data_IF_035869662183
#
_entry.id   IF_035869662183
#
_cell.length_a   1.000
_cell.length_b   1.000
_cell.length_c   1.000
_cell.angle_alpha   90.00
_cell.angle_beta   90.00
_cell.angle_gamma   90.00
#
_symmetry.space_group_name_H-M   'P 1'
#
loop_
_entity.id
_entity.type
_entity.pdbx_description
1 polymer ?
#
# COMPACT_ATOMS: atom_id res chain seq x y z
N UNK A 1 57.36 0.36 29.67
CA UNK A 1 57.60 1.85 28.70
C UNK A 1 56.76 1.01 27.58
N UNK A 2 54.98 0.86 27.67
CA UNK A 2 54.34 0.33 27.03
C UNK A 2 53.22 1.63 26.30
N UNK A 3 53.20 1.55 24.13
CA UNK A 3 52.29 2.47 23.97
C UNK A 3 50.70 2.29 24.22
N UNK A 4 50.38 3.36 24.18
CA UNK A 4 48.48 2.97 24.17
C UNK A 4 48.25 4.13 22.59
N UNK A 5 47.85 3.10 21.74
CA UNK A 5 47.05 3.67 20.15
C UNK A 5 46.65 2.79 19.62
N UNK A 6 45.30 1.92 19.91
CA UNK A 6 44.86 1.15 20.02
C UNK A 6 43.21 0.85 20.07
N UNK A 7 42.67 1.94 20.86
CA UNK A 7 41.26 1.99 21.21
C UNK A 7 40.83 3.17 20.21
N UNK A 8 41.10 3.68 19.57
CA UNK A 8 40.20 4.78 19.17
C UNK A 8 39.14 4.35 17.57
N UNK A 9 39.67 3.09 16.92
CA UNK A 9 39.20 2.63 15.75
C UNK A 9 37.92 1.91 15.95
N UNK A 10 37.38 1.07 16.82
CA UNK A 10 36.83 0.19 17.17
C UNK A 10 35.49 1.09 17.47
N UNK A 11 35.22 2.12 17.68
CA UNK A 11 34.45 3.26 18.12
C UNK A 11 33.39 3.74 16.74
N UNK A 12 34.68 3.62 15.28
CA UNK A 12 33.90 4.55 14.78
C UNK A 12 33.14 3.55 13.78
N UNK A 13 33.91 2.59 13.78
CA UNK A 13 33.24 1.36 12.45
C UNK A 13 31.76 1.06 13.24
N UNK A 14 31.56 1.28 14.95
CA UNK A 14 30.20 0.13 14.86
C UNK A 14 29.00 2.25 14.40
N UNK A 15 29.26 2.99 14.53
CA UNK A 15 28.91 4.45 14.06
C UNK A 15 28.39 4.46 12.29
N UNK A 16 29.37 3.41 11.70
CA UNK A 16 28.94 2.90 9.66
C UNK A 16 28.22 2.07 9.91
N UNK A 17 28.24 0.83 10.79
CA UNK A 17 27.29 -0.36 10.89
C UNK A 17 25.47 0.13 10.76
N UNK A 18 25.42 1.21 11.85
CA UNK A 18 24.20 1.81 11.82
C UNK A 18 24.02 2.93 10.82
N UNK A 19 24.53 3.42 10.07
CA UNK A 19 24.30 4.48 8.97
C UNK A 19 24.10 3.65 7.99
N UNK A 20 24.82 2.80 7.14
CA UNK A 20 24.49 1.78 5.80
C UNK A 20 23.64 0.78 5.90
N UNK A 21 23.14 0.52 6.69
CA UNK A 21 21.71 -0.18 7.07
C UNK A 21 20.16 0.37 6.97
N UNK A 22 20.53 1.90 5.54
CA UNK A 22 19.46 2.46 5.02
C UNK A 22 18.60 1.67 3.90
N UNK A 23 18.51 0.26 4.46
CA UNK A 23 17.63 -0.52 3.38
C UNK A 23 16.42 -1.31 3.77
N UNK A 24 16.88 -1.21 5.28
CA UNK A 24 15.88 -2.10 6.25
C UNK A 24 15.53 -1.82 7.61
N UNK A 25 14.67 -0.63 7.34
CA UNK A 25 14.25 -0.49 8.71
C UNK A 25 13.39 -1.25 9.68
N UNK A 26 13.74 -2.31 9.57
CA UNK A 26 13.48 -3.51 10.20
C UNK A 26 14.01 -2.90 12.23
N UNK A 27 13.41 -2.28 13.22
CA UNK A 27 13.08 -1.98 14.31
C UNK A 27 13.11 -3.42 14.95
N UNK A 28 14.33 -4.30 15.07
CA UNK A 28 13.68 -5.50 15.80
C UNK A 28 13.68 -5.85 16.79
N UNK A 29 12.72 -6.86 16.89
CA UNK A 29 12.11 -7.82 18.00
C UNK A 29 11.11 -9.05 17.31
N UNK A 30 11.92 -9.72 16.56
CA UNK A 30 12.06 -11.29 16.07
C UNK A 30 11.17 -11.78 16.90
N UNK A 31 9.82 -11.69 18.12
CA UNK A 31 8.96 -12.68 18.11
C UNK A 31 8.54 -13.24 17.06
N UNK A 32 7.98 -14.71 17.18
CA UNK A 32 7.76 -15.04 15.97
C UNK A 32 6.97 -15.25 14.96
N UNK A 33 5.92 -13.90 15.20
CA UNK A 33 5.15 -13.80 14.23
C UNK A 33 4.81 -12.68 14.01
N UNK A 34 5.76 -11.48 14.75
CA UNK A 34 5.49 -9.49 14.09
C UNK A 34 7.10 -9.34 13.53
N UNK A 35 7.31 -8.33 12.85
CA UNK A 35 7.76 -7.66 12.07
C UNK A 35 7.61 -6.15 12.52
N UNK A 36 8.40 -5.21 12.48
CA UNK A 36 8.50 -4.01 12.65
C UNK A 36 8.92 -3.21 11.11
N UNK A 37 7.94 -2.20 11.00
CA UNK A 37 8.12 -1.38 9.93
C UNK A 37 8.20 0.42 9.89
N UNK A 38 9.52 1.20 9.74
CA UNK A 38 9.08 2.42 9.48
C UNK A 38 8.83 3.32 8.78
N UNK A 39 7.71 4.02 8.63
CA UNK A 39 7.13 4.74 7.84
C UNK A 39 8.36 5.85 7.64
N UNK A 40 8.60 6.71 6.62
CA UNK A 40 8.87 7.99 6.30
C UNK A 40 8.06 9.27 7.16
N UNK A 41 8.65 9.92 8.30
CA UNK A 41 8.31 10.58 8.76
C UNK A 41 7.11 12.25 7.97
N UNK A 42 7.65 12.09 7.04
CA UNK A 42 6.62 12.98 5.88
C UNK A 42 6.33 12.19 5.01
N UNK A 43 5.34 12.35 4.72
CA UNK A 43 4.54 11.80 3.19
C UNK A 43 4.23 13.00 2.13
N UNK A 44 5.39 12.66 0.61
CA UNK A 44 4.91 13.31 -0.12
C UNK A 44 3.38 13.54 -0.73
N UNK A 45 3.07 15.53 -0.79
CA UNK A 45 1.50 15.46 -1.01
C UNK A 45 0.81 14.48 -1.35
N UNK A 46 -0.13 13.73 -1.07
CA UNK A 46 -0.70 12.91 -1.98
C UNK A 46 -1.88 13.59 -3.04
N UNK A 47 -1.86 13.47 -4.66
CA UNK A 47 -2.92 14.32 -5.07
C UNK A 47 -3.59 13.52 -5.64
N UNK A 48 -4.63 13.88 -5.80
CA UNK A 48 -5.59 13.39 -6.21
C UNK A 48 -6.78 14.14 -7.20
N UNK A 49 -7.36 13.73 -8.46
CA UNK A 49 -8.02 14.41 -9.13
C UNK A 49 -9.64 14.97 -8.94
N UNK A 50 -10.02 14.30 -7.17
CA UNK A 50 -11.00 14.34 -6.28
C UNK A 50 -11.13 14.64 -5.24
N UNK A 51 -12.32 15.39 -4.91
CA UNK A 51 -12.01 15.68 -3.17
C UNK A 51 -13.61 14.96 -2.79
N UNK A 52 -13.48 13.91 -1.65
CA UNK A 52 -14.38 13.49 -1.14
C UNK A 52 -14.31 14.28 0.81
N UNK A 53 -15.69 13.99 0.58
CA UNK A 53 -15.83 14.26 2.40
C UNK A 53 -17.07 12.64 2.63
N UNK A 54 -16.46 12.42 3.73
CA UNK A 54 -17.33 11.06 3.98
C UNK A 54 -17.36 10.97 5.38
N UNK A 55 -18.95 10.92 5.78
CA UNK A 55 -19.29 11.23 7.55
C UNK A 55 -20.02 9.55 7.86
N UNK A 56 -19.63 9.23 8.59
CA UNK A 56 -20.95 7.78 8.68
C UNK A 56 -20.16 7.67 10.81
N UNK A 57 -21.73 6.71 11.11
CA UNK A 57 -21.07 6.25 12.55
C UNK A 57 -22.15 5.20 12.56
N UNK A 58 -21.56 3.80 13.35
CA UNK A 58 -22.55 2.25 13.42
C UNK A 58 -23.44 2.92 14.41
N UNK A 59 -24.69 2.00 14.40
CA UNK A 59 -26.24 2.19 15.47
C UNK A 59 -25.01 1.61 16.79
N UNK A 60 -24.50 1.22 17.45
CA UNK A 60 -23.79 1.00 18.30
C UNK A 60 -22.69 2.05 18.76
N UNK A 61 -22.68 3.15 17.60
CA UNK A 61 -21.07 4.07 18.64
C UNK A 61 -20.00 3.73 18.26
N UNK A 62 -19.60 2.07 17.95
CA UNK A 62 -18.33 1.59 18.27
C UNK A 62 -17.16 2.50 17.12
N UNK A 63 -17.98 2.79 15.95
CA UNK A 63 -17.23 3.28 15.05
C UNK A 63 -17.70 4.35 14.34
N UNK A 64 -16.87 4.94 13.70
CA UNK A 64 -17.20 6.35 13.61
C UNK A 64 -16.17 6.67 12.54
N UNK A 65 -16.15 7.34 10.76
CA UNK A 65 -15.90 7.89 10.24
C UNK A 65 -16.14 9.20 10.08
N UNK A 66 -14.59 10.66 9.62
CA UNK A 66 -14.91 11.69 9.30
C UNK A 66 -13.92 11.86 8.68
N UNK A 67 -14.07 12.25 7.41
CA UNK A 67 -13.09 12.65 6.37
C UNK A 67 -13.70 14.05 5.30
N UNK A 68 -13.37 14.77 5.41
CA UNK A 68 -13.15 16.37 4.59
C UNK A 68 -12.37 16.38 3.78
N UNK A 69 -12.53 16.88 2.59
CA UNK A 69 -11.51 17.24 1.04
C UNK A 69 -10.58 15.59 1.15
N UNK A 70 -10.63 14.91 1.45
CA UNK A 70 -9.76 13.09 1.56
C UNK A 70 -9.14 13.40 2.57
N UNK A 71 -9.09 13.86 3.63
CA UNK A 71 -8.22 13.83 5.41
C UNK A 71 -9.13 14.13 6.15
N UNK A 72 -9.35 13.21 7.46
CA UNK A 72 -10.01 13.28 8.70
C UNK A 72 -9.63 11.95 9.31
N UNK A 73 -10.52 11.34 10.22
CA UNK A 73 -9.90 10.25 10.84
C UNK A 73 -11.08 9.62 10.99
N UNK A 74 -10.67 7.89 11.16
CA UNK A 74 -11.92 7.13 11.63
C UNK A 74 -11.04 6.45 12.91
N UNK A 75 -12.21 6.30 13.67
CA UNK A 75 -12.54 6.01 15.28
C UNK A 75 -12.94 4.71 15.37
N UNK A 76 -12.26 3.44 15.86
CA UNK A 76 -13.33 2.28 16.19
C UNK A 76 -11.98 1.73 17.35
N UNK A 77 -13.09 1.04 18.33
CA UNK A 77 -12.44 0.39 19.59
C UNK A 77 -11.76 1.64 20.91
N UNK A 78 -12.63 3.04 20.79
CA UNK A 78 -11.85 4.20 21.25
C UNK A 78 -10.14 4.49 20.64
N UNK A 79 -9.94 4.26 19.77
CA UNK A 79 -8.67 4.48 19.11
C UNK A 79 -9.04 5.49 17.58
N UNK A 80 -8.23 6.33 17.74
CA UNK A 80 -8.58 7.28 16.51
C UNK A 80 -7.25 7.12 15.61
N UNK A 81 -7.34 6.78 13.90
CA UNK A 81 -6.21 6.86 13.18
C UNK A 81 -6.81 8.12 12.40
N UNK A 82 -5.91 8.36 12.08
CA UNK A 82 -5.57 9.68 11.27
C UNK A 82 -5.46 8.95 9.87
N UNK A 83 -6.99 9.13 8.59
CA UNK A 83 -6.83 8.29 7.27
C UNK A 83 -6.86 9.43 6.43
N UNK A 84 -6.66 9.59 4.95
CA UNK A 84 -6.60 10.02 3.94
C UNK A 84 -7.68 8.97 2.93
N UNK A 85 -8.02 9.49 1.71
CA UNK A 85 -8.39 9.29 0.45
C UNK A 85 -7.49 8.89 -0.42
N UNK A 86 -7.43 7.63 -0.81
CA UNK A 86 -6.19 7.86 -2.17
C UNK A 86 -6.97 7.79 -3.46
N UNK A 87 -7.79 6.39 -3.57
CA UNK A 87 -8.71 6.24 -4.70
C UNK A 87 -10.53 6.26 -4.96
N UNK A 88 -10.67 6.34 -6.06
CA UNK A 88 -12.52 6.41 -6.26
C UNK A 88 -12.15 5.56 -7.01
N UNK A 89 -12.82 4.01 -6.72
CA UNK A 89 -12.88 3.03 -7.59
C UNK A 89 -14.33 2.38 -7.90
N UNK A 90 -14.82 2.81 -9.25
CA UNK A 90 -16.10 1.99 -9.28
C UNK A 90 -16.45 1.00 -9.33
N UNK A 91 -17.10 0.17 -8.80
CA UNK A 91 -17.54 -1.20 -8.62
C UNK A 91 -18.70 -1.72 -9.18
N UNK A 92 -19.21 -1.05 -10.16
CA UNK A 92 -20.22 -1.65 -10.69
C UNK A 92 -21.65 -0.69 -10.34
N UNK A 93 -22.45 -0.43 -11.19
CA UNK A 93 -24.00 -0.08 -10.64
C UNK A 93 -23.76 1.27 -10.01
N UNK A 94 -24.40 1.63 -8.78
CA UNK A 94 -23.84 2.96 -8.19
C UNK A 94 -23.11 2.65 -6.75
N UNK A 95 -22.09 1.67 -6.70
CA UNK A 95 -21.44 1.98 -5.46
C UNK A 95 -20.09 2.06 -6.45
N UNK A 96 -19.10 2.79 -5.29
CA UNK A 96 -18.38 3.01 -5.52
C UNK A 96 -17.45 2.87 -4.21
N UNK A 97 -16.10 2.44 -4.57
CA UNK A 97 -15.08 2.26 -3.16
C UNK A 97 -14.25 3.61 -2.68
N UNK A 98 -14.42 3.76 -1.88
CA UNK A 98 -12.92 4.91 -1.78
C UNK A 98 -11.74 4.27 -0.64
N UNK A 99 -11.07 4.34 -1.29
CA UNK A 99 -9.77 3.42 -0.51
C UNK A 99 -9.28 4.49 0.63
N UNK A 100 -9.38 4.02 1.40
CA UNK A 100 -8.56 4.52 2.92
C UNK A 100 -7.21 3.85 3.52
N UNK A 101 -6.07 5.16 3.25
CA UNK A 101 -4.95 4.43 4.33
C UNK A 101 -4.87 5.67 5.34
N UNK A 102 -4.51 4.88 6.50
CA UNK A 102 -4.08 5.63 7.57
C UNK A 102 -3.10 5.12 8.55
N UNK A 103 -2.62 5.80 9.34
CA UNK A 103 -1.64 5.62 10.60
C UNK A 103 -1.79 5.38 11.88
N UNK A 104 -1.51 5.67 13.14
CA UNK A 104 -1.33 5.92 14.20
C UNK A 104 -0.38 5.14 14.54
N UNK A 105 0.01 5.49 16.32
CA UNK A 105 1.14 5.06 16.73
C UNK A 105 1.78 3.65 16.76
N UNK A 106 0.60 2.75 16.52
CA UNK A 106 1.15 1.11 16.73
C UNK A 106 0.49 -0.10 15.06
N UNK A 107 -0.40 1.07 14.29
CA UNK A 107 -0.18 0.66 13.32
C UNK A 107 -0.68 0.99 12.12
N UNK A 108 -1.00 0.50 10.81
CA UNK A 108 -1.35 1.00 9.62
C UNK A 108 -2.46 0.30 9.54
N UNK A 109 -3.48 1.39 9.25
CA UNK A 109 -4.76 0.85 8.38
C UNK A 109 -4.85 1.10 6.46
N UNK A 110 -5.28 0.28 6.60
CA UNK A 110 -5.91 -0.10 5.19
C UNK A 110 -7.43 -0.12 4.64
N UNK A 111 -8.10 0.46 4.25
CA UNK A 111 -9.58 0.29 4.16
C UNK A 111 -10.85 0.84 3.09
N UNK A 112 -11.19 0.44 3.04
CA UNK A 112 -12.53 0.72 2.14
C UNK A 112 -13.97 1.59 2.50
N UNK A 113 -14.34 2.57 2.12
CA UNK A 113 -15.76 3.43 2.36
C UNK A 113 -16.68 3.01 1.03
N UNK A 114 -17.78 2.54 1.16
CA UNK A 114 -18.54 1.71 0.73
C UNK A 114 -19.55 2.67 0.29
N UNK A 115 -19.75 3.22 -0.47
CA UNK A 115 -20.93 4.31 -0.73
C UNK A 115 -21.88 4.18 -2.06
N UNK A 116 -23.14 3.75 -1.53
CA UNK A 116 -23.85 3.37 -2.86
C UNK A 116 -24.74 4.98 -3.09
N UNK A 117 -24.93 5.80 -4.37
CA UNK A 117 -25.69 6.62 -4.67
C UNK A 117 -25.35 7.76 -3.38
N UNK A 118 -24.33 7.97 -2.77
CA UNK A 118 -24.23 9.26 -2.13
C UNK A 118 -24.42 8.67 -0.65
N UNK A 119 -24.65 7.62 -0.06
CA UNK A 119 -24.81 7.35 1.17
C UNK A 119 -23.73 6.36 1.64
N UNK A 120 -23.21 6.28 2.54
CA UNK A 120 -22.32 5.30 3.32
C UNK A 120 -22.94 4.52 3.88
N UNK A 121 -22.63 2.63 2.81
CA UNK A 121 -23.16 1.79 3.12
C UNK A 121 -22.76 1.12 4.32
N UNK A 122 -20.96 0.79 4.08
CA UNK A 122 -20.13 -0.01 4.23
C UNK A 122 -18.85 0.52 4.79
N UNK A 123 -18.00 0.24 5.92
CA UNK A 123 -16.66 0.41 6.11
C UNK A 123 -16.03 -0.86 6.15
N UNK A 124 -14.58 -1.03 5.37
CA UNK A 124 -14.11 -2.47 5.55
C UNK A 124 -12.74 -1.59 5.77
N UNK A 125 -12.21 -2.37 6.77
CA UNK A 125 -10.84 -2.03 7.30
C UNK A 125 -9.69 -2.80 8.00
N UNK A 126 -8.86 -2.69 7.47
CA UNK A 126 -7.82 -4.05 8.24
C UNK A 126 -6.94 -3.22 8.89
N UNK A 127 -5.87 -3.73 9.72
CA UNK A 127 -4.77 -3.09 10.24
C UNK A 127 -3.33 -3.93 10.40
N UNK A 128 -2.25 -3.24 10.49
CA UNK A 128 -1.01 -4.60 10.59
C UNK A 128 -1.12 -4.61 11.83
N UNK A 129 -1.58 -4.48 12.63
CA UNK A 129 -1.64 -5.14 13.73
C UNK A 129 -2.84 -6.34 14.33
N UNK A 130 -3.05 -6.94 13.16
CA UNK A 130 -3.87 -7.85 13.31
C UNK A 130 -5.48 -7.95 13.41
N UNK A 131 -6.33 -6.94 13.20
CA UNK A 131 -7.56 -6.94 12.68
C UNK A 131 -7.34 -7.01 11.50
N UNK A 132 -8.07 -8.27 11.12
CA UNK A 132 -8.77 -8.50 9.81
C UNK A 132 -10.13 -8.60 9.63
N UNK A 133 -10.67 -8.13 8.75
CA UNK A 133 -12.23 -8.30 8.28
C UNK A 133 -13.31 -7.65 8.86
N UNK A 134 -14.40 -7.73 7.53
CA UNK A 134 -15.59 -7.39 8.28
C UNK A 134 -16.42 -6.80 9.60
N UNK A 135 -15.83 -5.50 9.48
CA UNK A 135 -16.72 -4.76 10.35
C UNK A 135 -18.26 -4.24 9.59
N UNK A 136 -18.62 -5.45 9.36
CA UNK A 136 -19.99 -5.19 8.77
C UNK A 136 -20.92 -4.75 9.77
N UNK A 137 -20.80 -3.87 10.62
CA UNK A 137 -21.41 -2.64 11.29
C UNK A 137 -22.20 -2.31 10.44
N UNK A 138 -23.27 -2.00 9.97
CA UNK A 138 -24.35 -1.34 9.13
C UNK A 138 -23.66 0.30 9.75
N UNK A 139 -22.67 0.99 8.84
CA UNK A 139 -22.49 2.37 9.24
C UNK A 139 -23.63 3.03 8.52
N UNK A 140 -23.72 4.12 8.90
CA UNK A 140 -24.83 5.07 8.30
C UNK A 140 -23.89 6.23 7.94
N UNK A 141 -24.55 6.96 6.70
CA UNK A 141 -23.57 8.20 6.75
C UNK A 141 -23.49 8.96 4.99
N UNK A 142 -22.78 9.58 4.51
CA UNK A 142 -22.92 9.97 3.81
C UNK A 142 -21.34 10.29 2.62
N UNK A 143 -21.42 9.81 2.08
CA UNK A 143 -20.15 10.88 0.71
C UNK A 143 -20.75 11.43 -0.51
N UNK A 144 -20.00 12.68 -0.12
CA UNK A 144 -20.16 13.78 -1.07
C UNK A 144 -19.10 13.69 -1.54
N UNK A 145 -18.67 13.61 -2.75
CA UNK A 145 -17.56 13.87 -4.01
C UNK A 145 -17.53 15.17 -5.00
N UNK A 146 -16.45 15.71 -5.55
CA UNK A 146 -16.47 16.93 -5.74
C UNK A 146 -15.53 16.73 -7.12
N UNK A 147 -15.49 16.76 -8.37
CA UNK A 147 -14.33 16.64 -9.48
C UNK A 147 -13.82 17.73 -9.10
N UNK A 148 -12.81 18.12 -8.21
CA UNK A 148 -11.92 19.23 -7.81
C UNK A 148 -10.81 18.42 -7.53
N UNK A 149 -9.21 19.08 -7.81
CA UNK A 149 -8.09 18.28 -7.50
C UNK A 149 -8.09 19.02 -6.16
N UNK A 150 -7.52 17.98 -5.27
CA UNK A 150 -6.84 17.83 -3.93
C UNK A 150 -5.64 17.82 -3.79
N UNK A 151 -4.73 18.08 -2.37
CA UNK A 151 -3.49 17.40 -2.03
C UNK A 151 -3.95 17.62 -0.41
N UNK A 152 -3.25 16.11 -0.15
CA UNK A 152 -3.35 15.91 1.55
C UNK A 152 -1.99 15.39 1.80
N UNK A 153 -1.29 15.66 3.05
CA UNK A 153 -0.56 14.66 3.68
C UNK A 153 -1.28 13.99 4.56
N UNK A 154 -0.51 12.57 4.69
CA UNK A 154 -0.75 11.77 5.46
C UNK A 154 0.27 12.24 6.73
N UNK A 155 0.20 12.63 8.25
CA UNK A 155 1.08 11.99 9.22
C UNK A 155 1.55 11.03 9.82
N UNK A 156 2.51 10.45 9.49
CA UNK A 156 3.22 9.30 10.07
C UNK A 156 3.63 9.60 11.35
N UNK A 157 4.44 8.23 11.80
CA UNK A 157 4.76 8.10 13.25
C UNK A 157 6.47 7.87 12.86
N UNK A 158 7.82 8.62 13.04
CA UNK A 158 8.93 7.98 12.94
C UNK A 158 8.59 6.73 13.59
N UNK A 159 8.19 6.28 14.47
CA UNK A 159 8.19 5.19 15.42
C UNK A 159 7.93 4.11 14.34
N UNK A 160 8.57 2.50 14.78
CA UNK A 160 8.69 1.48 14.08
C UNK A 160 7.32 0.96 14.80
N UNK A 161 5.95 0.83 13.24
CA UNK A 161 4.75 0.05 13.48
C UNK A 161 5.13 -1.57 13.16
N UNK A 162 4.23 -2.34 14.16
CA UNK A 162 3.81 -3.86 13.99
C UNK A 162 2.93 -3.80 13.14
N UNK A 163 3.58 -4.89 12.55
CA UNK A 163 2.97 -6.21 11.60
C UNK A 163 2.94 -7.09 11.53
N UNK A 164 2.17 -7.73 12.40
CA UNK A 164 1.44 -8.67 12.90
C UNK A 164 0.94 -10.12 11.61
N UNK A 165 1.43 -11.11 11.29
CA UNK A 165 1.51 -12.01 10.52
C UNK A 165 0.51 -12.85 10.29
N UNK A 166 -0.25 -12.77 9.66
CA UNK A 166 -1.50 -13.75 9.98
C UNK A 166 -1.16 -15.48 9.95
N UNK A 167 -1.86 -15.85 11.36
CA UNK A 167 -1.77 -17.01 11.91
C UNK A 167 -1.82 -18.64 10.53
N UNK A 168 -2.58 -18.33 9.32
CA UNK A 168 -2.33 -19.15 8.01
C UNK A 168 -1.97 -17.89 6.94
N UNK A 169 -0.60 -17.78 6.35
CA UNK A 169 -0.57 -17.60 4.89
C UNK A 169 0.19 -18.94 3.82
N UNK A 170 -0.71 -18.30 2.56
CA UNK A 170 -0.51 -19.76 1.45
C UNK A 170 1.31 -19.34 1.75
N UNK A 171 1.46 -20.36 0.80
CA UNK A 171 2.64 -20.41 0.08
C UNK A 171 2.56 -20.34 -1.52
N UNK A 172 3.89 -19.07 -1.38
CA UNK A 172 3.51 -18.62 -2.95
C UNK A 172 5.41 -18.65 -3.86
N UNK A 173 5.70 -19.68 -4.70
CA UNK A 173 6.72 -19.84 -5.56
C UNK A 173 6.55 -19.36 -7.03
N UNK A 174 6.83 -18.51 -7.38
CA UNK A 174 7.22 -17.37 -8.60
C UNK A 174 8.56 -17.06 -8.78
N UNK A 175 9.77 -18.37 -8.21
CA UNK A 175 10.68 -17.81 -8.48
C UNK A 175 11.69 -16.74 -8.21
N UNK A 176 12.39 -16.23 -8.50
CA UNK A 176 13.06 -14.86 -7.86
C UNK A 176 12.25 -13.81 -7.85
N UNK A 177 11.07 -14.00 -8.94
CA UNK A 177 10.29 -12.49 -8.85
C UNK A 177 9.48 -12.09 -7.56
N UNK A 178 8.77 -13.47 -7.29
CA UNK A 178 7.58 -13.55 -6.06
C UNK A 178 7.99 -15.25 -5.12
N UNK A 179 8.22 -14.72 -3.95
CA UNK A 179 8.32 -15.90 -3.21
C UNK A 179 7.41 -15.58 -1.67
N UNK A 180 6.70 -16.73 -1.36
CA UNK A 180 6.05 -16.28 0.49
C UNK A 180 5.95 -17.59 0.48
N UNK A 181 6.78 -18.01 1.97
CA UNK A 181 7.24 -19.22 2.61
C UNK A 181 6.10 -19.23 3.36
N UNK A 182 5.64 -20.44 3.83
CA UNK A 182 4.38 -20.67 4.85
C UNK A 182 4.49 -20.28 6.45
N UNK A 183 4.00 -19.06 6.61
CA UNK A 183 3.86 -18.25 7.71
C UNK A 183 4.80 -17.34 8.32
N UNK A 184 5.76 -16.64 6.89
CA UNK A 184 6.79 -15.76 6.91
C UNK A 184 6.33 -14.50 6.07
N UNK A 185 7.57 -13.74 6.08
CA UNK A 185 7.43 -12.64 5.57
C UNK A 185 8.86 -13.13 3.63
N UNK A 186 7.98 -12.76 2.47
CA UNK A 186 8.12 -13.48 1.67
C UNK A 186 9.05 -12.29 0.64
N UNK A 187 9.42 -12.14 -0.63
CA UNK A 187 10.22 -11.43 -1.54
C UNK A 187 9.24 -11.11 -2.45
N UNK A 188 9.22 -9.93 -3.16
CA UNK A 188 8.90 -9.76 -4.43
C UNK A 188 9.65 -8.61 -5.30
N UNK A 189 9.63 -8.67 -6.87
CA UNK A 189 10.30 -7.84 -7.52
C UNK A 189 9.27 -6.71 -8.55
N UNK A 190 9.28 -5.58 -8.87
CA UNK A 190 8.07 -5.00 -8.82
C UNK A 190 9.23 -3.67 -10.02
N UNK A 191 8.65 -3.80 -10.88
CA UNK A 191 9.47 -3.49 -12.22
C UNK A 191 11.55 -3.83 -12.11
N UNK A 192 12.50 -2.85 -11.34
CA UNK A 192 13.63 -3.41 -11.49
C UNK A 192 14.04 -3.32 -9.60
N UNK A 193 13.11 -2.96 -8.65
CA UNK A 193 13.18 -3.36 -7.39
C UNK A 193 12.36 -4.43 -6.17
N UNK A 194 13.60 -4.86 -5.59
CA UNK A 194 13.26 -5.94 -4.57
C UNK A 194 12.06 -5.03 -3.70
N UNK A 195 11.42 -5.93 -2.91
CA UNK A 195 10.88 -5.40 -1.65
C UNK A 195 10.44 -7.09 -1.14
N UNK A 196 10.66 -6.80 0.61
CA UNK A 196 10.34 -7.54 1.61
C UNK A 196 8.56 -8.01 1.28
N UNK A 197 7.97 -8.46 1.38
CA UNK A 197 6.56 -8.67 0.96
C UNK A 197 6.18 -9.30 2.08
N UNK A 198 5.40 -8.51 3.70
CA UNK A 198 4.92 -8.58 4.72
C UNK A 198 3.37 -9.18 4.96
N UNK A 199 2.76 -10.03 5.00
CA UNK A 199 1.47 -10.36 4.84
C UNK A 199 1.08 -9.94 6.28
N UNK A 200 -0.54 -9.14 6.29
CA UNK A 200 -0.67 -8.96 7.69
C UNK A 200 -2.12 -9.04 7.78
N UNK A 201 -2.80 -8.95 6.52
CA UNK A 201 -4.25 -9.89 6.37
C UNK A 201 -4.57 -10.71 5.49
N UNK A 202 -5.73 -11.74 5.33
CA UNK A 202 -5.62 -12.13 4.47
C UNK A 202 -7.33 -12.79 4.26
N UNK A 203 -7.58 -12.42 3.02
CA UNK A 203 -9.10 -12.64 3.22
C UNK A 203 -9.53 -13.52 1.95
N UNK A 204 -10.49 -14.44 2.70
CA UNK A 204 -11.13 -15.17 1.66
C UNK A 204 -12.07 -14.85 0.72
N UNK A 205 -12.26 -14.94 -0.67
CA UNK A 205 -13.33 -14.45 -0.95
C UNK A 205 -13.57 -15.41 -1.95
N UNK A 206 -13.30 -16.73 -1.97
CA UNK A 206 -13.70 -18.10 -2.46
C UNK A 206 -15.56 -17.99 -2.65
N UNK A 207 -16.24 -17.31 -2.19
CA UNK A 207 -17.77 -17.24 -1.66
C UNK A 207 -17.86 -15.86 -2.76
N UNK A 208 -17.14 -15.03 -2.89
CA UNK A 208 -17.33 -13.62 -3.59
C UNK A 208 -18.16 -13.90 -4.76
N UNK A 209 -18.98 -14.23 -5.15
CA UNK A 209 -19.83 -14.51 -6.47
C UNK A 209 -20.32 -13.26 -7.23
N UNK A 210 -20.17 -11.97 -6.63
CA UNK A 210 -20.98 -11.37 -7.56
C UNK A 210 -20.16 -10.41 -7.75
N UNK A 211 -19.06 -9.94 -7.74
CA UNK A 211 -18.17 -9.30 -7.78
C UNK A 211 -16.45 -9.22 -8.65
N UNK A 212 -16.40 -10.84 -8.98
CA UNK A 212 -15.04 -11.53 -9.58
C UNK A 212 -14.93 -12.20 -10.16
N UNK A 213 -13.56 -12.88 -10.79
CA UNK A 213 -13.73 -13.94 -11.70
C UNK A 213 -14.27 -15.17 -11.01
N UNK A 214 -15.57 -15.77 -12.10
CA UNK A 214 -15.51 -16.88 -11.69
C UNK A 214 -14.76 -17.67 -11.28
N UNK A 215 -15.31 -18.40 -10.02
CA UNK A 215 -14.37 -19.27 -9.07
C UNK A 215 -13.90 -18.67 -7.69
N UNK A 216 -14.30 -17.40 -7.22
CA UNK A 216 -13.77 -16.57 -6.05
C UNK A 216 -11.97 -16.41 -6.26
N UNK A 217 -11.68 -16.03 -5.49
CA UNK A 217 -10.09 -16.05 -4.87
C UNK A 217 -9.62 -15.58 -3.86
N UNK A 218 -8.25 -15.54 -3.48
CA UNK A 218 -7.49 -15.13 -2.26
C UNK A 218 -6.88 -13.91 -2.56
N UNK A 219 -7.51 -12.71 -1.18
CA UNK A 219 -6.27 -11.63 -1.06
C UNK A 219 -5.62 -11.95 -0.10
N UNK A 220 -4.25 -11.43 -0.12
CA UNK A 220 -3.39 -11.37 0.34
C UNK A 220 -2.98 -9.74 0.51
N UNK A 221 -3.08 -9.12 1.89
CA UNK A 221 -2.76 -8.28 1.64
C UNK A 221 -1.40 -7.46 2.59
N UNK A 222 -0.65 -7.08 2.27
CA UNK A 222 0.70 -6.97 2.95
C UNK A 222 1.42 -5.34 2.58
N UNK A 223 2.50 -5.47 3.72
CA UNK A 223 3.17 -4.72 3.68
C UNK A 223 4.90 -4.84 2.58
N UNK A 224 4.73 -3.98 1.84
CA UNK A 224 5.98 -4.15 0.97
C UNK A 224 7.00 -2.64 1.22
N UNK A 225 7.72 -3.53 2.09
CA UNK A 225 9.29 -2.67 2.67
C UNK A 225 10.40 -2.85 0.80
N UNK A 226 11.01 -1.69 1.00
CA UNK A 226 11.66 -1.71 -0.55
C UNK A 226 13.05 -1.78 0.21
N UNK A 227 14.02 -2.76 -0.72
CA UNK A 227 15.29 -2.93 0.13
C UNK A 227 16.41 -1.70 -0.51
N UNK A 228 15.90 -1.44 -1.30
CA UNK A 228 16.69 -0.32 -1.98
C UNK A 228 16.47 1.47 -1.41
N UNK A 229 15.30 1.71 -0.96
CA UNK A 229 15.20 2.94 -0.89
C UNK A 229 14.42 2.95 1.18
N UNK A 230 13.86 4.02 1.32
CA UNK A 230 12.85 3.99 2.67
C UNK A 230 11.62 4.17 1.86
N UNK A 231 10.91 3.50 1.18
CA UNK A 231 9.90 3.49 0.75
C UNK A 231 9.05 2.37 1.22
N UNK A 232 7.65 2.72 1.82
CA UNK A 232 6.63 1.82 2.42
C UNK A 232 5.74 1.62 1.78
N UNK A 233 5.24 0.76 1.04
CA UNK A 233 3.86 0.56 0.37
C UNK A 233 2.71 -0.52 0.77
N UNK A 234 1.60 -0.14 0.79
CA UNK A 234 0.59 -1.24 1.13
C UNK A 234 0.61 -2.01 -0.53
N UNK A 235 0.38 -3.04 -0.60
CA UNK A 235 -0.03 -4.14 -1.72
C UNK A 235 -1.22 -5.66 -1.59
N UNK A 236 -1.95 -5.54 -2.74
CA UNK A 236 -2.70 -6.64 -2.29
C UNK A 236 -2.52 -8.24 -3.94
N UNK A 237 -2.49 -8.81 -3.41
CA UNK A 237 -1.89 -9.96 -3.70
C UNK A 237 -3.25 -11.01 -4.29
N UNK A 238 -3.72 -10.98 -5.45
CA UNK A 238 -4.76 -11.85 -5.88
C UNK A 238 -4.25 -13.15 -6.14
N UNK A 239 -4.84 -14.62 -5.78
CA UNK A 239 -4.81 -15.77 -6.32
C UNK A 239 -6.07 -16.08 -6.27
N UNK A 240 -6.41 -15.79 -7.75
CA UNK A 240 -7.42 -16.57 -8.31
C UNK A 240 -7.62 -17.98 -9.06
N UNK A 241 -8.73 -18.96 -8.03
CA UNK A 241 -9.14 -19.84 -7.96
C UNK A 241 -9.64 -21.10 -9.25
N UNK A 242 -9.92 -20.03 -9.96
CA UNK A 242 -10.44 -20.61 -11.51
C UNK A 242 -9.36 -20.20 -12.25
N UNK A 243 -8.39 -19.74 -11.89
CA UNK A 243 -6.55 -19.56 -12.64
C UNK A 243 -5.29 -19.85 -12.13
N UNK A 244 -5.37 -20.81 -11.20
CA UNK A 244 -4.23 -21.33 -9.86
C UNK A 244 -2.94 -21.68 -11.01
N UNK A 245 -2.23 -20.96 -10.73
CA UNK A 245 -0.70 -20.51 -11.21
C UNK A 245 -0.68 -19.48 -11.72
N UNK A 246 -1.10 -18.23 -11.68
CA UNK A 246 -1.78 -16.82 -11.32
C UNK A 246 -1.51 -15.94 -9.96
N UNK A 247 -0.91 -15.14 -9.76
CA UNK A 247 -0.60 -13.54 -8.82
C UNK A 247 -0.84 -12.68 -9.28
N UNK A 248 -1.80 -11.84 -8.96
CA UNK A 248 -1.53 -10.55 -9.71
C UNK A 248 -1.85 -9.47 -8.45
N UNK A 249 -0.64 -8.73 -8.39
CA UNK A 249 -0.69 -7.50 -7.36
C UNK A 249 -1.33 -6.63 -8.19
N UNK A 250 -2.28 -6.29 -7.31
CA UNK A 250 -2.92 -4.71 -7.55
C UNK A 250 -2.86 -3.73 -6.27
N UNK A 251 -3.46 -2.28 -6.26
CA UNK A 251 -3.80 -1.68 -5.43
C UNK A 251 -2.20 -1.30 -4.25
N UNK A 252 -1.17 -1.36 -5.48
CA UNK A 252 0.21 -0.86 -4.84
C UNK A 252 0.58 0.39 -4.51
N UNK A 253 0.21 0.67 -3.46
CA UNK A 253 -0.25 2.23 -2.78
C UNK A 253 1.08 2.67 -1.72
N UNK A 254 1.94 3.28 -2.16
CA UNK A 254 3.38 3.91 -1.66
C UNK A 254 3.53 5.05 -1.03
N UNK A 255 3.37 5.36 0.43
CA UNK A 255 4.02 6.57 1.19
C UNK A 255 4.81 7.21 0.78
N UNK A 256 5.55 6.68 -0.05
CA UNK A 256 7.20 7.64 -0.87
C UNK A 256 6.87 7.78 -2.02
N UNK A 257 6.85 8.02 -3.35
CA UNK A 257 6.99 7.79 -4.53
C UNK A 257 5.70 6.43 -5.11
N UNK A 258 5.69 5.90 -6.26
CA UNK A 258 4.75 5.55 -7.21
C UNK A 258 5.61 3.92 -7.24
N UNK A 259 4.40 3.51 -7.20
CA UNK A 259 5.01 2.19 -7.56
C UNK A 259 3.67 1.15 -8.54
N UNK A 260 4.30 0.56 -9.83
CA UNK A 260 3.51 0.31 -10.81
C UNK A 260 2.82 -1.33 -10.38
N UNK A 261 1.55 -1.37 -10.59
CA UNK A 261 0.73 -2.61 -10.63
C UNK A 261 1.41 -3.91 -11.11
N UNK A 262 1.63 -5.30 -11.31
CA UNK A 262 2.13 -6.23 -11.59
C UNK A 262 1.30 -7.58 -11.97
N UNK A 263 1.53 -8.33 -13.11
CA UNK A 263 0.82 -9.81 -13.00
C UNK A 263 2.01 -10.60 -12.63
N UNK A 264 2.34 -11.65 -11.77
CA UNK A 264 3.26 -12.92 -11.67
C UNK A 264 2.65 -14.42 -12.86
N UNK A 265 3.22 -15.48 -12.85
CA UNK A 265 2.77 -16.70 -12.77
C UNK A 265 3.81 -17.07 -11.82
N UNK A 266 3.22 -17.85 -10.90
CA UNK A 266 3.90 -18.26 -9.78
C UNK A 266 2.47 -19.47 -9.20
N UNK A 267 3.00 -20.40 -8.69
CA UNK A 267 2.49 -21.44 -8.52
C UNK A 267 2.14 -21.42 -6.72
N UNK A 268 1.19 -21.90 -6.14
CA UNK A 268 0.73 -21.54 -4.91
C UNK A 268 0.07 -23.09 -3.97
N UNK A 269 0.28 -22.88 -2.83
CA UNK A 269 -0.16 -23.83 -2.13
C UNK A 269 -1.75 -22.85 -1.02
N UNK A 270 -2.72 -23.44 -1.36
CA UNK A 270 -3.88 -22.86 -0.24
C UNK A 270 -4.67 -24.20 0.93
N UNK A 271 -3.45 -25.22 1.26
CA UNK A 271 -4.17 -26.60 1.43
C UNK A 271 -4.65 -26.10 3.31
N UNK A 272 -3.68 -25.42 3.94
CA UNK A 272 -3.67 -24.47 5.14
C UNK A 272 -5.47 -23.60 4.90
N UNK A 273 -5.47 -22.56 4.10
CA UNK A 273 -6.78 -21.89 4.24
C UNK A 273 -8.03 -22.68 3.42
N UNK A 274 -8.14 -23.57 3.44
CA UNK A 274 -9.27 -24.09 2.56
C UNK A 274 -9.57 -25.52 2.38
N UNK A 275 -8.11 -26.14 3.54
CA UNK A 275 -8.72 -27.51 3.80
C UNK A 275 -8.57 -28.21 2.91
N UNK A 276 -8.85 -28.06 1.73
CA UNK A 276 -8.43 -29.10 0.30
C UNK A 276 -7.25 -28.89 -0.18
N UNK A 277 -6.36 -30.04 -1.05
CA UNK A 277 -5.83 -29.41 -2.45
C UNK A 277 -7.05 -29.45 -3.32
N UNK A 278 -6.37 -28.38 -4.54
CA UNK A 278 -7.49 -28.01 -5.36
C UNK A 278 -6.46 -28.76 -6.40
N UNK A 279 -7.25 -30.08 -6.56
CA UNK A 279 -7.27 -30.68 -7.80
C UNK A 279 -7.85 -30.41 -8.91
N UNK A 280 -7.07 -30.10 -9.92
CA UNK A 280 -8.04 -29.99 -10.89
C UNK A 280 -7.20 -28.68 -11.88
N UNK A 281 -5.88 -28.22 -11.24
CA UNK A 281 -5.63 -26.63 -11.82
C UNK A 281 -5.70 -26.56 -13.49
N UNK A 282 -6.84 -26.32 -14.09
CA UNK A 282 -6.75 -25.29 -15.69
C UNK A 282 -5.64 -24.68 -15.59
N UNK A 283 -4.62 -25.27 -16.62
CA UNK A 283 -3.23 -23.88 -16.62
C UNK A 283 -3.33 -22.63 -17.49
N UNK A 284 -4.36 -22.91 -18.45
CA UNK A 284 -4.86 -22.08 -19.65
C UNK A 284 -5.68 -20.76 -19.18
N UNK A 285 -5.69 -20.49 -18.48
CA UNK A 285 -5.61 -19.02 -17.99
C UNK A 285 -5.10 -18.12 -18.78
N UNK A 286 -5.52 -17.87 -19.61
CA UNK A 286 -5.12 -16.08 -20.21
C UNK A 286 -5.54 -15.39 -18.85
N UNK A 287 -4.76 -14.03 -18.30
CA UNK A 287 -5.07 -13.34 -17.55
C UNK A 287 -5.97 -12.50 -18.39
N UNK A 288 -7.25 -12.51 -18.38
CA UNK A 288 -8.17 -10.88 -18.72
C UNK A 288 -7.73 -9.86 -18.11
N UNK A 289 -6.98 -8.82 -18.92
CA UNK A 289 -6.89 -7.74 -18.13
C UNK A 289 -7.73 -6.87 -18.06
N UNK A 290 -8.91 -7.43 -17.81
CA UNK A 290 -10.43 -6.50 -17.98
C UNK A 290 -11.03 -5.98 -16.47
N UNK A 291 -9.98 -6.20 -15.46
CA UNK A 291 -10.20 -5.49 -14.23
C UNK A 291 -9.75 -4.12 -14.48
N UNK A 292 -10.48 -3.03 -14.45
CA UNK A 292 -10.05 -1.65 -14.93
C UNK A 292 -8.58 -1.43 -14.78
N UNK A 293 -7.49 -1.54 -15.03
CA UNK A 293 -6.21 -0.99 -14.92
C UNK A 293 -6.78 1.01 -14.77
N UNK A 294 -6.89 1.14 -13.59
CA UNK A 294 -6.47 2.90 -13.19
C UNK A 294 -5.91 3.46 -14.54
N UNK A 295 -6.39 4.40 -15.15
CA UNK A 295 -4.54 4.77 -15.84
C UNK A 295 -3.24 5.17 -14.69
N UNK A 296 -2.39 4.23 -14.54
CA UNK A 296 -0.87 4.57 -13.89
C UNK A 296 0.00 4.73 -14.85
N UNK A 297 -0.38 3.92 -16.14
CA UNK A 297 0.96 4.22 -16.83
C UNK A 297 0.87 5.39 -18.34
N UNK A 298 0.23 6.47 -17.84
CA UNK A 298 0.18 7.66 -18.19
C UNK A 298 1.55 9.06 -17.82
N UNK A 299 2.00 7.83 -16.87
CA UNK A 299 3.23 9.09 -16.01
C UNK A 299 4.72 8.70 -17.61
N UNK A 300 4.11 9.28 -18.75
CA UNK A 300 5.35 9.20 -19.32
C UNK A 300 5.15 11.12 -20.09
N UNK A 301 4.28 12.00 -19.54
CA UNK A 301 4.17 12.62 -20.45
C UNK A 301 4.24 14.55 -19.76
N UNK A 302 4.29 14.13 -18.55
CA UNK A 302 5.24 15.23 -17.73
C UNK A 302 6.63 16.13 -17.82
N UNK A 303 7.15 15.03 -18.75
CA UNK A 303 8.66 15.94 -19.44
C UNK A 303 8.65 15.86 -20.88
N UNK A 304 7.99 16.86 -20.96
CA UNK A 304 7.73 17.34 -22.63
C UNK A 304 7.10 18.84 -22.80
N UNK A 305 7.72 19.68 -22.11
CA UNK A 305 7.74 21.43 -21.97
C UNK A 305 8.40 21.74 -23.46
N UNK A 306 8.28 21.23 -25.17
CA UNK A 306 8.47 21.89 -26.05
C UNK A 306 8.79 23.46 -25.78
N UNK A 307 9.62 24.39 -25.89
CA UNK A 307 9.76 25.73 -25.74
C UNK A 307 9.23 26.18 -27.31
N UNK A 308 8.27 26.43 -27.81
CA UNK A 308 7.95 27.11 -29.23
C UNK A 308 9.53 27.84 -29.23
N UNK A 309 9.93 27.41 -30.47
CA UNK A 309 11.22 27.75 -30.95
C UNK A 309 10.47 28.68 -32.13
N UNK A 310 10.41 29.77 -31.72
CA UNK A 310 9.16 30.89 -32.26
C UNK A 310 9.38 32.88 -31.98
N UNK A 311 10.77 32.86 -31.22
CA UNK A 311 10.74 34.73 -31.35
C UNK A 311 12.61 34.96 -31.41
N UNK A 312 13.03 35.13 -31.74
CA UNK A 312 14.54 35.19 -31.95
C UNK A 312 14.55 36.50 -32.28
N UNK A 313 14.32 37.66 -31.91
CA UNK A 313 14.51 38.61 -32.69
C UNK A 313 15.42 39.83 -31.37
N UNK A 314 15.99 40.26 -30.85
CA UNK A 314 16.19 41.36 -30.17
C UNK A 314 16.22 40.94 -28.73
N UNK A 315 17.14 41.26 -27.25
CA UNK A 315 17.86 42.40 -27.80
C UNK A 315 19.61 41.54 -26.40
N UNK A 316 20.95 42.13 -27.37
CA UNK A 316 21.54 41.76 -26.53
C UNK A 316 21.94 42.61 -25.88
N UNK A 317 23.03 42.89 -24.83
CA UNK A 317 23.76 44.04 -24.54
C UNK A 317 23.24 44.12 -22.40
N UNK A 318 23.80 44.70 -22.06
CA UNK A 318 23.99 45.23 -20.01
C UNK A 318 24.10 43.52 -19.29
N UNK A 319 24.97 43.51 -18.48
CA UNK A 319 25.81 43.91 -18.12
C UNK A 319 26.86 42.75 -17.38
N UNK A 320 27.92 42.96 -17.71
CA UNK A 320 28.92 42.61 -16.96
C UNK A 320 29.72 43.49 -16.12
N UNK A 321 28.99 43.88 -14.76
CA UNK A 321 29.62 44.49 -13.96
C UNK A 321 29.62 43.82 -12.28
N UNK A 322 30.36 43.95 -11.78
CA UNK A 322 30.70 43.23 -10.15
C UNK A 322 30.41 41.60 -9.95
N UNK A 323 31.13 41.02 -9.42
CA UNK A 323 32.37 41.50 -8.15
C UNK A 323 33.58 41.42 -8.82
N UNK A 324 35.07 42.37 -7.75
CA UNK A 324 36.21 41.77 -7.58
C UNK A 324 36.04 42.90 -6.09
N UNK A 325 36.05 42.09 -5.49
CA UNK A 325 36.42 42.04 -3.74
C UNK A 325 37.08 41.09 -3.41
#
# INVERSE_FOLDING_TARGET
MFRPFEKTVLSTIALYAAILCGGVHACGDWSNNSWTVQLPTATTPIRNEFAASITGFSDDGAYSIGVIDNAGSITWNNRTTQVIIRDQIPYGGHLVLYSLIGTNADEILEGWAYCTGGALTSLFMETTGGISGFINSTISGTCNVKAEATSVNLKTSSECLRVTLPSKVPTIDGGNLLSLPHGEAGNVTLGTQEFNLIPFAIVDCTNCSDAGPSGGWIEIHTVLTSKASADVCLGIFYLYLACAGTVSVQYVQCFEGDATSRTFYAGYDLSDLIGSSIEGVNTSCEASSSFGTTNSDNISDALGRIVPVGQLVALATVLAFFMAS
#
